data_IF_664570384521
#
_entry.id   IF_664570384521
#
_cell.length_a   1.000
_cell.length_b   1.000
_cell.length_c   1.000
_cell.angle_alpha   90.00
_cell.angle_beta   90.00
_cell.angle_gamma   90.00
#
_symmetry.space_group_name_H-M   'P 1'
#
loop_
_entity.id
_entity.type
_entity.pdbx_description
1 polymer ?
#
# COMPACT_ATOMS: atom_id res chain seq x y z
N UNK A 1 14.51 5.14 7.25
CA UNK A 1 13.53 4.46 8.61
C UNK A 1 11.32 4.88 8.66
N UNK A 2 11.53 6.31 8.79
CA UNK A 2 10.18 6.62 8.60
C UNK A 2 9.45 7.31 7.29
N UNK A 3 10.29 7.92 6.96
CA UNK A 3 10.39 7.86 5.12
C UNK A 3 10.11 6.90 4.01
N UNK A 4 10.46 5.85 4.51
CA UNK A 4 10.42 4.19 3.45
C UNK A 4 9.75 3.52 4.30
N UNK A 5 8.83 3.63 5.50
CA UNK A 5 7.14 2.90 5.96
C UNK A 5 6.52 3.74 5.35
N UNK A 6 6.18 5.41 5.01
CA UNK A 6 5.82 6.19 4.25
C UNK A 6 5.70 5.82 3.25
N UNK A 7 6.76 5.97 2.46
CA UNK A 7 6.48 5.37 0.86
C UNK A 7 5.89 4.00 0.31
N UNK A 8 6.52 3.53 1.22
CA UNK A 8 5.30 1.93 1.12
C UNK A 8 3.88 2.15 1.83
N UNK A 9 3.05 2.62 2.40
CA UNK A 9 2.42 3.40 2.80
C UNK A 9 1.44 3.65 1.84
N UNK A 10 2.21 4.45 0.84
CA UNK A 10 1.91 5.49 -0.11
C UNK A 10 1.61 4.07 -1.38
N UNK A 11 2.28 3.82 -1.44
CA UNK A 11 2.63 2.57 -2.95
C UNK A 11 1.66 1.48 -2.66
N UNK A 12 1.22 1.27 -1.44
CA UNK A 12 0.19 0.10 -1.51
C UNK A 12 -1.11 1.12 -1.46
N UNK A 13 -1.59 1.80 -1.14
CA UNK A 13 -2.82 2.34 -1.19
C UNK A 13 -3.06 2.40 -3.15
N UNK A 14 -2.09 3.40 -3.51
CA UNK A 14 -1.84 3.29 -5.05
C UNK A 14 -2.22 2.32 -5.59
N UNK A 15 -1.36 0.98 -5.29
CA UNK A 15 -1.59 -0.11 -6.33
C UNK A 15 -2.99 -0.59 -5.66
N UNK A 16 -3.42 -1.07 -4.63
CA UNK A 16 -4.62 -1.44 -4.37
C UNK A 16 -5.92 -0.80 -4.34
N UNK A 17 -6.13 0.64 -4.60
CA UNK A 17 -6.47 1.36 -5.34
C UNK A 17 -6.89 0.86 -7.01
N UNK A 18 -6.08 1.26 -7.75
CA UNK A 18 -5.79 1.13 -8.81
C UNK A 18 -6.19 -0.01 -9.46
N UNK A 19 -5.35 -1.21 -8.36
CA UNK A 19 -5.89 -2.84 -9.12
C UNK A 19 -7.90 -3.06 -8.77
N UNK A 20 -8.19 -2.56 -7.53
CA UNK A 20 -9.34 -2.36 -7.37
C UNK A 20 -10.54 -1.74 -8.69
N UNK A 21 -10.08 -0.53 -9.15
CA UNK A 21 -10.47 0.49 -9.93
C UNK A 21 -10.45 -0.47 -11.45
N UNK A 22 -9.54 -1.15 -11.97
CA UNK A 22 -9.61 -1.52 -13.13
C UNK A 22 -9.98 -2.90 -12.98
N UNK A 23 -10.31 -3.63 -11.68
CA UNK A 23 -11.30 -4.52 -11.50
C UNK A 23 -12.99 -4.46 -11.25
N UNK A 24 -12.86 -2.97 -12.01
CA UNK A 24 -14.48 -2.31 -12.07
C UNK A 24 -15.01 -2.08 -10.85
N UNK A 25 -14.28 -1.92 -9.45
CA UNK A 25 -14.81 -1.87 -8.26
C UNK A 25 -15.45 0.24 -8.24
N UNK A 26 -16.59 0.15 -7.78
CA UNK A 26 -16.39 1.81 -7.65
C UNK A 26 -15.76 2.31 -6.71
N UNK A 27 -15.97 3.84 -6.59
CA UNK A 27 -14.91 4.39 -5.64
C UNK A 27 -14.31 4.08 -4.65
N UNK A 28 -15.80 3.64 -3.80
CA UNK A 28 -15.86 3.88 -2.18
C UNK A 28 -15.12 2.42 -2.30
N UNK A 29 -15.31 1.02 -3.13
CA UNK A 29 -14.36 -0.18 -2.88
C UNK A 29 -12.77 -0.02 -2.98
N UNK A 30 -13.13 0.81 -4.55
CA UNK A 30 -11.31 1.23 -4.37
C UNK A 30 -10.95 1.96 -3.36
N UNK A 31 -11.33 2.56 -2.32
CA UNK A 31 -10.89 3.11 -1.43
C UNK A 31 -10.86 2.14 -0.48
N UNK A 32 -11.54 1.16 -0.09
CA UNK A 32 -11.21 -0.05 0.91
C UNK A 32 -10.23 -0.79 0.74
N UNK A 33 -10.25 -1.05 -0.78
CA UNK A 33 -9.15 -2.00 -1.69
C UNK A 33 -7.70 -1.22 -1.10
N UNK A 34 -7.10 -0.14 -1.23
CA UNK A 34 -6.52 0.70 -1.07
C UNK A 34 -6.04 0.88 0.45
N UNK A 35 -7.10 1.39 1.51
CA UNK A 35 -6.48 1.04 3.04
C UNK A 35 -6.80 -1.15 3.64
N UNK A 36 -7.11 -1.53 2.68
CA UNK A 36 -6.84 -2.91 2.86
C UNK A 36 -5.63 -3.50 2.62
N UNK A 37 -5.16 -2.80 1.37
CA UNK A 37 -3.27 -3.07 1.25
C UNK A 37 -2.68 -2.63 1.82
N UNK A 38 -2.88 -1.38 2.71
CA UNK A 38 -1.94 -0.72 3.43
C UNK A 38 -1.75 -1.52 4.61
N UNK A 39 -3.19 -1.78 5.16
CA UNK A 39 -2.53 -2.85 6.29
C UNK A 39 -2.22 -4.30 6.20
N UNK A 40 -2.35 -4.53 5.03
CA UNK A 40 -1.56 -5.93 4.53
C UNK A 40 -0.26 -5.67 4.19
N UNK A 41 0.35 -4.50 4.54
CA UNK A 41 2.07 -4.70 4.43
C UNK A 41 2.40 -5.10 5.50
N UNK A 42 3.36 -5.80 4.76
CA UNK A 42 4.70 -6.59 5.83
C UNK A 42 5.75 -5.25 6.18
N UNK A 43 5.66 -4.75 7.38
CA UNK A 43 6.31 -3.66 7.99
C UNK A 43 7.52 -4.16 8.27
N UNK A 44 8.06 -5.44 8.63
CA UNK A 44 9.19 -6.07 8.98
C UNK A 44 10.31 -6.14 7.63
N UNK A 45 9.66 -6.59 6.46
CA UNK A 45 10.15 -6.68 5.27
C UNK A 45 10.54 -5.22 4.54
N UNK A 46 9.31 -4.10 5.21
CA UNK A 46 9.72 -2.66 4.81
C UNK A 46 10.91 -2.22 5.18
N UNK A 47 10.89 -2.22 6.56
CA UNK A 47 12.34 -1.82 7.79
C UNK A 47 13.95 -2.73 6.98
N UNK A 48 13.62 -4.11 6.62
CA UNK A 48 15.02 -4.43 6.87
C UNK A 48 15.54 -4.22 4.82
N UNK A 49 14.60 -3.94 4.13
CA UNK A 49 14.69 -3.03 2.62
C UNK A 49 15.52 -1.69 2.98
N UNK A 50 14.93 -0.87 3.62
CA UNK A 50 15.12 0.15 4.75
C UNK A 50 16.60 0.77 5.33
N UNK A 51 17.45 -0.77 5.96
CA UNK A 51 17.99 -0.73 6.41
C UNK A 51 19.67 -1.22 5.54
N UNK A 52 19.14 -1.76 3.81
CA UNK A 52 20.14 -2.35 3.41
C UNK A 52 20.35 -1.16 2.00
N UNK A 53 19.36 0.29 2.24
CA UNK A 53 20.11 1.24 1.74
C UNK A 53 20.97 2.27 2.38
#
# INVERSE_FOLDING_TARGET
>A
MATAVRDACIRAALEGYQHAAISGLCHEGAWEAAISAIKMLDLDAVLHESKRD
#
